data_IF_667050319929
#
_entry.id   IF_667050319929
#
_cell.length_a   1.000
_cell.length_b   1.000
_cell.length_c   1.000
_cell.angle_alpha   90.00
_cell.angle_beta   90.00
_cell.angle_gamma   90.00
#
_symmetry.space_group_name_H-M   'P 1'
#
loop_
_entity.id
_entity.type
_entity.pdbx_description
1 polymer ?
#
# COMPACT_ATOMS: atom_id res chain seq x y z
N UNK A 1 6.13 10.20 -17.19
CA UNK A 1 6.28 11.34 -16.48
C UNK A 1 5.15 11.79 -15.91
N UNK A 2 5.58 11.63 -14.38
CA UNK A 2 4.55 12.30 -13.66
C UNK A 2 4.75 13.86 -14.11
N UNK A 3 3.06 14.71 -13.92
CA UNK A 3 3.27 16.12 -14.03
C UNK A 3 3.62 16.86 -13.06
N UNK A 4 4.45 17.41 -12.78
CA UNK A 4 4.79 18.13 -11.45
C UNK A 4 4.04 19.16 -11.35
N UNK A 5 3.50 19.22 -10.15
CA UNK A 5 2.23 19.52 -9.34
C UNK A 5 2.77 21.49 -9.92
N UNK A 6 2.12 22.50 -10.05
CA UNK A 6 2.51 23.87 -10.00
C UNK A 6 2.63 24.30 -8.41
N UNK A 7 2.15 23.92 -7.70
CA UNK A 7 2.84 23.83 -6.28
C UNK A 7 3.32 23.75 -5.68
N UNK A 8 3.96 23.93 -4.43
CA UNK A 8 4.75 22.65 -3.24
C UNK A 8 3.52 22.14 -3.12
N UNK A 9 3.90 20.80 -2.65
CA UNK A 9 3.53 19.92 -1.96
C UNK A 9 2.38 20.38 -0.64
N UNK A 10 1.36 20.05 0.06
CA UNK A 10 0.65 20.60 1.11
C UNK A 10 -0.05 21.98 1.23
N UNK A 11 1.27 22.97 0.13
CA UNK A 11 0.39 24.33 0.42
C UNK A 11 -0.89 24.81 -0.01
N UNK A 12 -1.92 25.40 0.70
CA UNK A 12 -2.90 25.76 -0.05
C UNK A 12 -2.44 26.70 -0.71
N UNK A 13 -3.38 26.80 -1.70
CA UNK A 13 -3.58 27.87 -3.22
C UNK A 13 -4.79 28.22 -2.74
N UNK A 14 -5.66 29.91 -2.67
CA UNK A 14 -6.54 31.03 -2.95
C UNK A 14 -6.93 30.28 -4.34
N UNK A 15 -6.73 30.05 -5.32
CA UNK A 15 -7.23 29.31 -6.54
C UNK A 15 -8.06 28.14 -6.46
N UNK A 16 -7.51 27.36 -5.56
CA UNK A 16 -8.86 26.41 -4.85
C UNK A 16 -10.12 26.35 -4.29
N UNK A 17 -10.54 28.00 -3.53
CA UNK A 17 -11.91 28.68 -3.63
C UNK A 17 -12.31 28.29 -5.52
N UNK A 18 -12.20 28.62 -6.43
CA UNK A 18 -12.62 28.65 -7.48
C UNK A 18 -13.62 27.74 -7.59
N UNK A 19 -14.58 28.00 -8.39
CA UNK A 19 -16.34 26.85 -8.86
C UNK A 19 -15.35 25.69 -9.08
N UNK A 20 -14.65 25.45 -9.71
CA UNK A 20 -13.76 24.23 -10.42
C UNK A 20 -13.78 23.14 -9.38
N UNK A 21 -13.30 23.75 -8.14
CA UNK A 21 -12.91 22.62 -7.16
C UNK A 21 -14.05 22.20 -6.21
N UNK A 22 -15.15 23.06 -6.23
CA UNK A 22 -16.33 22.75 -5.51
C UNK A 22 -16.94 21.55 -5.02
N UNK A 23 -16.89 20.44 -6.43
CA UNK A 23 -17.38 19.35 -6.15
C UNK A 23 -16.07 18.66 -5.46
N UNK A 24 -15.01 18.90 -5.20
CA UNK A 24 -14.18 18.31 -4.53
C UNK A 24 -14.13 18.50 -2.93
N UNK A 25 -14.05 19.90 -2.76
CA UNK A 25 -14.91 20.39 -1.27
C UNK A 25 -15.54 19.74 -0.68
N UNK A 26 -16.95 19.57 -1.64
CA UNK A 26 -17.99 18.72 -1.21
C UNK A 26 -18.15 17.35 -1.05
N UNK A 27 -16.91 16.74 -1.77
CA UNK A 27 -16.94 15.18 -1.86
C UNK A 27 -15.94 14.74 -0.41
N UNK A 28 -15.10 16.24 -0.22
CA UNK A 28 -14.01 15.88 1.31
C UNK A 28 -15.12 16.46 2.56
N UNK A 29 -15.72 17.26 2.71
CA UNK A 29 -16.63 17.75 3.87
C UNK A 29 -17.73 16.04 3.92
N UNK A 30 -18.35 15.53 2.78
CA UNK A 30 -19.24 14.54 3.15
C UNK A 30 -18.07 13.41 3.28
N UNK A 31 -16.74 13.12 3.19
CA UNK A 31 -15.66 11.89 3.50
C UNK A 31 -15.53 12.10 5.10
N UNK A 32 -15.52 13.48 5.50
CA UNK A 32 -15.43 13.78 7.01
C UNK A 32 -16.48 13.30 8.04
N UNK A 33 -17.69 13.99 7.61
CA UNK A 33 -18.56 13.01 8.01
C UNK A 33 -18.98 11.67 8.13
N UNK A 34 -18.42 11.07 6.91
CA UNK A 34 -19.14 9.85 7.16
C UNK A 34 -17.56 9.25 8.23
N UNK A 35 -16.15 10.03 7.92
CA UNK A 35 -15.47 9.46 9.14
C UNK A 35 -16.04 9.57 10.80
N UNK A 36 -16.67 10.77 11.26
CA UNK A 36 -17.19 10.35 12.63
C UNK A 36 -18.40 9.51 12.88
N UNK A 37 -18.97 8.77 12.04
CA UNK A 37 -19.83 7.86 11.62
C UNK A 37 -19.89 7.07 12.77
N UNK A 38 -20.54 6.20 14.01
CA UNK A 38 -19.96 4.77 14.61
C UNK A 38 -19.76 3.98 13.48
N UNK A 39 -18.61 3.39 13.71
CA UNK A 39 -18.13 2.10 13.12
C UNK A 39 -19.27 1.20 12.56
N UNK A 40 -20.08 0.95 13.87
CA UNK A 40 -21.43 -0.30 12.97
C UNK A 40 -22.19 0.68 11.64
N UNK A 41 -22.12 1.92 11.45
CA UNK A 41 -22.62 2.00 10.22
C UNK A 41 -21.85 2.45 9.29
N UNK A 42 -20.57 2.99 9.24
CA UNK A 42 -19.28 2.67 8.39
C UNK A 42 -19.34 1.48 7.60
N UNK A 43 -19.48 0.16 8.68
CA UNK A 43 -19.34 -1.03 8.31
C UNK A 43 -20.19 -1.26 7.42
N UNK A 44 -21.64 -0.90 7.41
CA UNK A 44 -22.94 -1.60 6.73
C UNK A 44 -22.55 -0.47 5.30
N UNK A 45 -22.07 0.84 5.73
CA UNK A 45 -22.14 1.50 3.95
C UNK A 45 -21.05 0.75 3.50
N UNK A 46 -20.00 0.33 4.02
CA UNK A 46 -18.90 -0.49 3.17
C UNK A 46 -19.64 -1.58 2.95
N UNK A 47 -20.15 -2.59 3.32
CA UNK A 47 -20.69 -3.64 2.87
C UNK A 47 -21.77 -3.24 1.33
N UNK A 48 -22.55 -1.53 1.33
CA UNK A 48 -23.70 -1.03 0.65
C UNK A 48 -22.74 -0.93 -0.51
N UNK A 49 -21.80 -0.23 -0.25
CA UNK A 49 -21.13 0.18 -1.32
C UNK A 49 -19.77 -1.16 -2.03
N UNK A 50 -19.37 -1.87 -1.55
CA UNK A 50 -18.37 -3.16 -2.00
C UNK A 50 -19.70 -3.69 -2.80
N UNK A 51 -21.19 -3.99 -2.75
CA UNK A 51 -21.85 -4.23 -2.96
C UNK A 51 -22.39 -3.87 -5.07
N UNK A 52 -22.79 -2.59 -4.84
CA UNK A 52 -22.83 -1.15 -6.09
C UNK A 52 -21.46 -1.41 -6.69
N UNK A 53 -20.80 -2.16 -6.29
CA UNK A 53 -19.02 -1.35 -6.75
C UNK A 53 -19.01 -2.73 -7.11
N UNK A 54 -19.01 -4.03 -7.05
CA UNK A 54 -19.21 -5.11 -7.84
C UNK A 54 -20.21 -5.28 -8.74
N UNK A 55 -20.96 -4.49 -8.93
CA UNK A 55 -21.84 -4.20 -10.23
C UNK A 55 -21.54 -3.80 -10.89
N UNK A 56 -21.19 -2.55 -10.76
CA UNK A 56 -21.15 -1.48 -11.63
C UNK A 56 -19.18 -1.59 -12.50
N UNK A 57 -18.68 -2.09 -11.16
CA UNK A 57 -16.57 -1.99 -12.04
C UNK A 57 -16.57 -3.32 -11.78
N UNK A 58 -17.20 -3.70 -13.52
CA UNK A 58 -17.22 -4.90 -14.24
C UNK A 58 -15.86 -4.99 -14.27
N UNK A 59 -14.80 -4.13 -15.22
CA UNK A 59 -13.28 -4.13 -15.55
C UNK A 59 -12.76 -5.08 -14.54
N UNK A 60 -12.70 -3.95 -13.38
CA UNK A 60 -12.00 -4.09 -11.85
C UNK A 60 -12.27 -5.89 -11.04
N UNK A 61 -13.37 -6.04 -11.26
CA UNK A 61 -14.32 -7.50 -11.10
C UNK A 61 -13.47 -8.32 -12.21
N UNK A 62 -13.72 -8.39 -13.13
CA UNK A 62 -12.63 -9.39 -14.35
C UNK A 62 -11.31 -9.39 -13.51
N UNK A 63 -10.33 -8.55 -13.70
CA UNK A 63 -9.46 -8.06 -12.89
C UNK A 63 -8.85 -8.89 -11.68
N UNK A 64 -9.68 -9.02 -10.66
CA UNK A 64 -9.61 -8.75 -9.61
C UNK A 64 -9.68 -10.79 -9.31
N UNK A 65 -10.52 -11.51 -10.20
CA UNK A 65 -11.16 -13.03 -10.15
C UNK A 65 -10.08 -13.34 -11.24
N UNK A 66 -9.62 -13.01 -11.94
CA UNK A 66 -8.16 -13.39 -12.80
C UNK A 66 -7.08 -13.51 -11.92
N UNK A 67 -6.63 -12.85 -10.99
CA UNK A 67 -5.34 -12.69 -10.67
C UNK A 67 -5.50 -14.04 -8.70
N UNK A 68 -7.01 -13.64 -8.53
CA UNK A 68 -7.02 -14.95 -7.70
C UNK A 68 -6.96 -16.09 -8.19
N UNK A 69 -7.46 -16.00 -9.63
CA UNK A 69 -7.72 -17.70 -10.28
C UNK A 69 -6.25 -18.10 -10.42
N UNK A 70 -5.60 -17.05 -10.86
CA UNK A 70 -4.04 -17.38 -11.03
C UNK A 70 -3.03 -17.43 -9.54
N UNK A 71 -3.73 -16.79 -8.78
CA UNK A 71 -2.73 -16.74 -7.47
C UNK A 71 -2.69 -17.79 -6.50
N UNK A 72 -4.22 -18.57 -6.85
CA UNK A 72 -4.79 -19.56 -5.59
C UNK A 72 -5.13 -20.64 -6.35
N UNK A 73 -4.28 -21.18 -7.70
CA UNK A 73 -5.27 -22.56 -8.22
C UNK A 73 -5.55 -23.78 -7.16
N UNK A 74 -5.19 -23.76 -6.29
CA UNK A 74 -6.32 -24.93 -5.48
C UNK A 74 -7.64 -24.24 -4.94
N UNK A 75 -8.24 -23.11 -5.30
CA UNK A 75 -9.50 -22.37 -4.45
C UNK A 75 -10.68 -22.87 -6.04
N UNK A 76 -11.59 -23.50 -5.82
CA UNK A 76 -12.75 -23.57 -6.64
C UNK A 76 -13.17 -22.45 -7.01
N UNK A 77 -13.78 -22.28 -8.23
CA UNK A 77 -14.83 -21.20 -9.15
C UNK A 77 -15.12 -20.64 -7.98
N UNK A 78 -16.14 -20.57 -7.06
CA UNK A 78 -17.22 -20.47 -5.99
C UNK A 78 -16.41 -19.89 -4.83
N UNK A 79 -14.76 -20.52 -4.69
CA UNK A 79 -14.31 -19.87 -3.68
C UNK A 79 -13.84 -19.17 -4.13
N UNK A 80 -13.21 -18.89 -5.50
CA UNK A 80 -12.41 -17.46 -6.34
C UNK A 80 -13.83 -16.09 -6.07
N UNK A 81 -14.64 -16.93 -6.55
CA UNK A 81 -16.18 -15.74 -6.23
C UNK A 81 -15.94 -15.09 -5.23
N UNK A 82 -15.97 -15.70 -4.25
CA UNK A 82 -16.15 -15.48 -2.80
C UNK A 82 -15.03 -14.50 -2.21
N UNK A 83 -13.96 -15.09 -2.57
CA UNK A 83 -12.95 -14.38 -2.15
C UNK A 83 -13.00 -12.67 -2.73
N UNK A 84 -12.74 -12.41 -3.97
CA UNK A 84 -13.45 -11.38 -4.89
C UNK A 84 -14.51 -10.71 -4.81
N UNK A 85 -15.53 -10.96 -4.18
CA UNK A 85 -16.10 -10.53 -3.30
C UNK A 85 -15.92 -9.60 -2.29
N UNK A 86 -15.22 -10.81 -1.24
CA UNK A 86 -14.62 -10.20 -0.07
C UNK A 86 -13.37 -8.64 -0.14
N UNK A 87 -12.71 -9.00 -1.44
CA UNK A 87 -11.64 -8.10 -1.75
C UNK A 87 -12.64 -6.61 -1.89
N UNK A 88 -13.41 -6.77 -2.40
CA UNK A 88 -14.27 -4.98 -2.59
C UNK A 88 -14.63 -4.85 -1.14
N UNK A 89 -15.40 -5.80 -0.27
CA UNK A 89 -15.91 -5.46 1.13
C UNK A 89 -14.33 -4.57 1.50
N UNK A 90 -13.52 -5.41 1.79
CA UNK A 90 -12.24 -5.28 2.32
C UNK A 90 -11.35 -3.88 1.66
N UNK A 91 -11.69 -3.78 0.27
CA UNK A 91 -11.59 -2.29 -0.20
C UNK A 91 -12.08 -1.54 0.34
N UNK A 92 -13.37 -1.29 1.02
CA UNK A 92 -14.50 -0.13 0.91
C UNK A 92 -14.25 -0.03 2.63
N UNK A 93 -13.85 -1.41 3.25
CA UNK A 93 -13.37 -1.24 5.02
C UNK A 93 -12.21 -0.13 4.94
N UNK A 94 -11.32 -0.47 4.30
CA UNK A 94 -9.86 0.69 3.95
C UNK A 94 -9.93 1.80 3.94
N UNK A 95 -11.13 1.87 2.90
CA UNK A 95 -11.60 3.75 2.55
C UNK A 95 -11.87 3.87 4.08
N UNK A 96 -12.94 3.78 4.34
CA UNK A 96 -13.23 4.11 5.66
C UNK A 96 -12.13 4.03 7.61
N UNK A 97 -11.11 2.68 7.22
CA UNK A 97 -10.37 3.17 8.20
C UNK A 97 -9.32 4.15 7.80
N UNK A 98 -8.75 4.06 6.75
CA UNK A 98 -8.14 5.52 5.81
C UNK A 98 -8.86 6.58 6.55
N UNK A 99 -10.17 7.03 6.52
CA UNK A 99 -10.81 8.18 6.99
C UNK A 99 -10.76 8.22 8.02
N UNK A 100 -10.62 7.45 9.33
CA UNK A 100 -10.68 7.27 10.98
C UNK A 100 -9.20 7.38 11.04
N UNK A 101 -8.11 6.73 9.93
CA UNK A 101 -6.77 7.52 10.24
C UNK A 101 -6.25 9.03 10.44
N UNK A 102 -6.74 9.62 9.11
CA UNK A 102 -6.81 10.81 9.16
C UNK A 102 -7.76 11.88 9.65
N UNK A 103 -8.95 11.54 10.41
CA UNK A 103 -9.80 12.07 11.01
C UNK A 103 -10.19 11.92 12.19
N UNK A 104 -10.59 10.54 12.59
CA UNK A 104 -10.86 9.63 14.23
C UNK A 104 -9.48 8.59 14.60
N UNK A 105 -8.04 9.33 14.52
CA UNK A 105 -7.24 8.70 15.09
C UNK A 105 -7.21 7.56 16.28
N UNK A 106 -7.95 8.29 17.17
CA UNK A 106 -8.37 7.66 18.70
C UNK A 106 -9.26 6.10 18.34
N UNK A 107 -10.09 6.30 17.07
CA UNK A 107 -10.62 4.31 16.73
C UNK A 107 -9.78 4.14 16.95
N UNK A 108 -8.04 3.76 16.47
CA UNK A 108 -6.85 3.20 16.56
C UNK A 108 -6.82 2.20 18.25
N UNK A 109 -6.89 3.44 19.07
CA UNK A 109 -6.68 2.97 20.73
C UNK A 109 -7.37 1.83 21.43
N UNK A 110 -6.00 0.91 21.42
CA UNK A 110 -6.24 -0.59 21.67
C UNK A 110 -7.02 -1.62 21.15
N UNK A 111 -6.97 -0.74 19.79
CA UNK A 111 -7.28 -2.25 18.82
C UNK A 111 -6.30 -2.78 18.40
N UNK A 112 -4.88 -1.75 18.28
CA UNK A 112 -4.00 -3.27 17.33
C UNK A 112 -2.85 -3.49 18.35
N UNK A 113 -1.64 -4.52 17.63
CA UNK A 113 -0.65 -4.75 18.57
C UNK A 113 -0.02 -5.04 17.06
N UNK A 114 1.78 -4.82 17.50
CA UNK A 114 3.22 -4.63 16.70
C UNK A 114 3.87 -6.04 16.89
N UNK A 115 4.06 -6.76 16.09
CA UNK A 115 5.30 -7.63 16.75
C UNK A 115 6.97 -7.84 15.79
N UNK A 116 8.30 -8.05 16.30
CA UNK A 116 9.24 -7.81 15.71
C UNK A 116 9.58 -6.38 15.30
N UNK A 117 8.95 -5.39 16.29
CA UNK A 117 9.32 -3.71 16.36
C UNK A 117 11.19 -3.87 16.68
N UNK A 118 11.78 -4.51 17.62
CA UNK A 118 13.36 -4.77 17.85
C UNK A 118 13.99 -5.27 16.29
N UNK A 119 13.60 -5.88 15.18
CA UNK A 119 13.96 -5.48 14.18
C UNK A 119 14.71 -4.10 13.62
N UNK A 120 13.52 -3.21 13.44
CA UNK A 120 13.77 -1.99 13.06
C UNK A 120 14.46 -1.21 13.90
N UNK A 121 14.11 -1.43 15.76
CA UNK A 121 15.62 -0.38 16.67
C UNK A 121 16.68 -1.23 16.90
N UNK A 122 16.87 -2.37 16.38
CA UNK A 122 18.34 -3.08 16.05
C UNK A 122 19.09 -2.46 14.46
N UNK A 123 18.25 -2.53 14.07
CA UNK A 123 18.63 -1.52 12.93
C UNK A 123 19.50 -0.02 12.85
N UNK A 124 18.19 0.15 13.39
CA UNK A 124 18.29 1.84 13.49
C UNK A 124 19.55 2.15 14.81
N UNK A 125 19.34 1.40 15.38
CA UNK A 125 20.56 1.30 17.19
C UNK A 125 21.94 1.00 16.09
N UNK A 126 22.23 0.48 15.18
CA UNK A 126 23.64 0.17 14.21
C UNK A 126 23.86 1.36 13.05
N UNK A 127 23.14 2.27 13.36
CA UNK A 127 23.21 3.29 12.41
C UNK A 127 22.48 3.15 10.93
N UNK A 128 22.06 1.92 11.01
CA UNK A 128 21.60 1.61 9.70
C UNK A 128 19.51 2.32 8.94
N UNK A 129 19.50 2.52 7.86
CA UNK A 129 18.41 2.96 7.39
C UNK A 129 17.19 1.59 7.28
N UNK A 130 16.22 2.06 6.88
CA UNK A 130 15.29 0.91 6.32
C UNK A 130 14.43 0.98 5.92
N UNK A 131 14.87 0.40 4.61
CA UNK A 131 12.97 0.13 3.36
C UNK A 131 12.59 -0.93 3.99
N UNK A 132 11.07 -0.75 4.22
CA UNK A 132 10.58 -1.41 4.45
C UNK A 132 9.65 -2.40 3.35
N UNK A 133 9.75 -3.31 3.52
CA UNK A 133 8.80 -4.07 2.31
C UNK A 133 7.97 -4.69 2.62
N UNK A 134 6.69 -3.85 1.99
CA UNK A 134 5.35 -3.97 2.22
C UNK A 134 4.56 -4.08 0.73
N UNK A 135 3.10 -3.99 1.16
CA UNK A 135 2.49 -4.37 -0.28
C UNK A 135 1.49 -2.89 -0.13
N UNK A 136 0.75 -2.81 -1.38
CA UNK A 136 -0.23 -2.14 -1.40
C UNK A 136 -2.26 -2.80 -0.83
N UNK A 137 -2.05 -2.66 0.40
CA UNK A 137 -3.00 -3.43 1.02
C UNK A 137 -3.90 -2.32 1.69
N UNK A 138 -5.20 -2.60 1.41
CA UNK A 138 -6.38 -2.21 1.53
C UNK A 138 -6.05 -0.98 2.95
N UNK A 139 -5.11 -1.05 4.33
CA UNK A 139 -4.98 -0.75 5.22
C UNK A 139 -3.91 0.42 5.19
N UNK A 140 -3.40 0.79 3.72
CA UNK A 140 -2.28 1.33 4.01
C UNK A 140 -2.33 2.87 4.97
N UNK A 141 -2.60 3.61 4.78
CA UNK A 141 -2.17 4.71 5.82
C UNK A 141 -3.16 4.61 7.46
N UNK A 142 -4.12 3.39 7.81
CA UNK A 142 -4.30 2.93 8.47
C UNK A 142 -3.24 2.03 9.41
N UNK A 143 -2.73 0.88 8.75
CA UNK A 143 -1.07 0.81 8.96
C UNK A 143 -0.23 1.79 9.42
N UNK A 144 0.15 2.37 8.67
CA UNK A 144 1.44 3.73 8.66
C UNK A 144 1.09 4.65 10.07
N UNK A 145 -0.34 5.09 10.03
CA UNK A 145 -1.35 5.58 11.39
C UNK A 145 -0.74 4.58 12.81
N UNK A 146 -1.15 3.39 12.40
CA UNK A 146 -0.60 2.67 13.87
C UNK A 146 1.08 2.45 13.88
N UNK A 147 2.05 2.14 12.85
CA UNK A 147 3.30 2.36 12.87
C UNK A 147 3.63 3.57 13.55
N UNK A 148 3.27 4.12 13.18
CA UNK A 148 3.55 6.18 13.85
C UNK A 148 3.69 5.36 15.53
N UNK A 149 2.90 5.42 15.84
CA UNK A 149 2.43 4.97 17.36
C UNK A 149 4.16 4.42 17.85
N UNK A 150 4.91 3.85 17.29
CA UNK A 150 6.07 2.81 17.45
C UNK A 150 7.30 3.43 17.17
N UNK A 151 7.27 4.12 15.99
CA UNK A 151 8.24 4.65 14.87
C UNK A 151 8.31 5.66 13.78
N UNK A 152 9.18 6.27 13.56
CA UNK A 152 8.83 7.20 12.96
C UNK A 152 9.00 6.91 10.89
N UNK A 153 7.64 6.37 10.48
CA UNK A 153 7.53 5.99 9.41
C UNK A 153 7.74 7.22 8.42
N UNK A 154 8.64 6.66 7.27
CA UNK A 154 8.63 7.68 5.95
C UNK A 154 8.02 6.67 4.87
N UNK A 155 7.46 7.51 3.62
CA UNK A 155 6.48 6.93 2.89
C UNK A 155 6.91 7.68 1.54
N UNK A 156 6.85 6.81 0.57
CA UNK A 156 7.35 6.78 -1.04
C UNK A 156 5.61 7.58 -1.34
N UNK A 157 6.10 8.46 -1.87
CA UNK A 157 4.29 9.31 -1.89
C UNK A 157 4.70 9.58 -3.94
N UNK A 158 3.36 9.71 -4.32
CA UNK A 158 2.85 9.79 -6.08
C UNK A 158 1.89 10.88 -5.82
N UNK A 159 2.49 12.44 -6.51
CA UNK A 159 1.60 13.72 -6.53
C UNK A 159 0.21 12.79 -7.28
N UNK A 160 -0.73 13.43 -6.56
CA UNK A 160 -2.13 13.40 -7.11
C UNK A 160 -2.37 14.18 -8.82
N UNK A 161 -3.23 13.92 -9.50
CA UNK A 161 -3.38 14.54 -10.94
C UNK A 161 -3.96 16.31 -10.14
N UNK A 162 -5.08 15.72 -9.71
CA UNK A 162 -5.87 17.00 -8.93
C UNK A 162 -4.96 18.01 -8.09
N UNK A 163 -4.59 18.71 -8.16
CA UNK A 163 -3.80 19.74 -7.16
C UNK A 163 -4.48 19.83 -5.66
N UNK A 164 -5.81 20.33 -5.66
CA UNK A 164 -6.47 20.42 -4.64
C UNK A 164 -6.20 18.98 -3.66
N UNK A 165 -7.20 17.72 -4.13
CA UNK A 165 -6.92 16.53 -3.98
C UNK A 165 -5.34 15.88 -3.42
N UNK A 166 -4.01 16.63 -3.88
CA UNK A 166 -3.07 16.40 -3.60
C UNK A 166 -2.50 16.91 -2.88
N UNK A 167 -2.83 18.35 -2.23
CA UNK A 167 -3.29 19.02 -1.19
C UNK A 167 -3.44 18.28 -0.46
N UNK A 168 -4.52 17.88 -0.10
CA UNK A 168 -5.25 17.38 1.12
C UNK A 168 -4.76 16.44 1.41
N UNK A 169 -4.22 14.71 0.66
CA UNK A 169 -4.10 14.26 0.65
C UNK A 169 -2.50 13.97 1.43
N UNK A 170 -1.61 14.90 1.23
CA UNK A 170 -0.30 15.83 1.53
C UNK A 170 -0.69 15.89 3.04
N UNK A 171 -1.30 16.98 3.45
CA UNK A 171 -1.91 17.32 4.80
C UNK A 171 -2.28 16.15 5.69
N UNK A 172 -3.02 14.97 5.18
CA UNK A 172 -3.64 14.18 6.11
C UNK A 172 -2.15 13.30 6.55
N UNK A 173 -1.42 12.61 4.97
CA UNK A 173 -0.50 12.10 5.43
C UNK A 173 0.49 12.46 6.47
N UNK A 174 1.02 14.13 6.56
CA UNK A 174 1.60 14.48 7.07
C UNK A 174 1.61 14.45 8.86
N UNK A 175 0.61 14.09 9.49
CA UNK A 175 -0.10 13.50 10.12
C UNK A 175 0.58 12.57 10.99
N UNK A 176 0.69 11.66 9.67
CA UNK A 176 1.33 9.94 10.35
C UNK A 176 2.65 10.16 9.88
N UNK A 177 3.10 10.70 8.10
CA UNK A 177 4.72 10.07 8.08
C UNK A 177 5.41 11.67 8.42
N UNK A 178 6.49 11.15 8.68
CA UNK A 178 7.58 12.45 8.83
C UNK A 178 8.04 13.02 7.98
N UNK A 179 8.27 12.22 6.58
CA UNK A 179 8.88 12.57 5.52
C UNK A 179 7.69 12.17 4.37
N UNK A 180 7.54 12.46 3.50
CA UNK A 180 6.59 11.67 2.39
C UNK A 180 7.55 12.43 1.12
N UNK A 181 8.08 11.51 0.46
CA UNK A 181 9.51 11.30 -0.66
C UNK A 181 8.69 10.89 -1.53
N UNK A 182 8.72 12.08 -2.78
CA UNK A 182 8.35 11.76 -4.37
C UNK A 182 9.26 10.24 -4.81
N UNK A 183 8.02 9.70 -5.51
CA UNK A 183 8.81 8.58 -6.03
C UNK A 183 9.65 8.36 -7.48
N UNK A 184 9.62 10.05 -7.41
CA UNK A 184 11.08 10.21 -8.97
C UNK A 184 12.04 10.82 -8.17
N UNK A 185 12.20 11.12 -7.13
CA UNK A 185 13.09 11.64 -5.98
C UNK A 185 14.37 10.55 -5.29
N UNK A 186 14.74 9.61 -6.40
CA UNK A 186 15.66 8.68 -5.69
C UNK A 186 16.97 9.13 -5.10
N UNK A 187 17.19 10.55 -4.96
CA UNK A 187 18.38 11.09 -4.12
C UNK A 187 17.60 11.24 -3.03
N UNK A 188 16.92 12.26 -3.27
CA UNK A 188 16.20 12.18 -1.26
C UNK A 188 15.85 10.78 -0.61
N UNK A 189 14.99 10.09 -1.62
CA UNK A 189 15.01 8.45 -0.96
C UNK A 189 16.53 8.00 -0.12
N UNK A 190 17.44 7.65 -1.60
CA UNK A 190 19.07 7.51 -0.64
C UNK A 190 19.13 8.69 0.25
N UNK A 191 19.15 9.81 0.59
CA UNK A 191 19.62 9.99 1.39
C UNK A 191 19.12 10.11 2.68
N UNK A 192 17.58 9.91 3.06
CA UNK A 192 17.08 9.69 3.74
C UNK A 192 17.55 8.05 4.29
N UNK A 193 17.71 7.35 3.78
CA UNK A 193 18.17 5.91 4.24
C UNK A 193 19.21 6.20 4.88
N UNK A 194 20.28 6.71 4.18
CA UNK A 194 21.97 6.92 4.92
C UNK A 194 21.64 7.60 5.77
N UNK A 195 20.29 8.87 6.30
CA UNK A 195 20.08 9.30 7.43
C UNK A 195 19.33 8.50 8.73
N UNK A 196 19.47 7.02 8.15
CA UNK A 196 18.60 6.20 9.28
C UNK A 196 17.29 6.34 9.20
N UNK A 197 16.16 6.87 8.18
CA UNK A 197 14.99 7.07 7.96
C UNK A 197 14.58 5.30 7.69
N UNK A 198 13.64 5.10 8.02
CA UNK A 198 12.77 4.10 7.37
C UNK A 198 11.52 3.94 6.61
N UNK A 199 11.28 3.67 5.58
CA UNK A 199 11.07 4.50 4.14
C UNK A 199 10.09 3.15 3.66
N UNK A 200 9.02 3.37 3.98
CA UNK A 200 7.44 2.23 3.00
C UNK A 200 7.65 2.12 1.77
N UNK A 201 8.31 0.88 1.54
CA UNK A 201 8.36 0.89 0.07
C UNK A 201 7.59 -0.24 -0.20
N UNK A 202 6.51 -0.23 -1.47
CA UNK A 202 5.76 -1.32 -2.13
C UNK A 202 6.00 -1.74 -3.67
N UNK A 203 7.23 -3.13 -3.94
CA UNK A 203 7.44 -3.62 -5.14
C UNK A 203 6.66 -3.94 -5.71
N UNK A 204 5.00 -4.37 -5.71
CA UNK A 204 4.22 -5.42 -5.95
C UNK A 204 3.13 -4.66 -6.77
N UNK A 205 3.54 -3.65 -7.56
CA UNK A 205 2.84 -3.17 -8.88
C UNK A 205 3.88 -3.89 -10.15
N UNK A 206 3.15 -3.88 -11.57
CA UNK A 206 3.68 -4.10 -12.77
C UNK A 206 3.77 -2.98 -13.43
N UNK A 207 5.30 -2.52 -13.38
CA UNK A 207 5.80 -1.22 -14.28
C UNK A 207 6.31 -1.20 -15.67
N UNK A 208 6.04 -2.68 -15.80
CA UNK A 208 6.73 -2.94 -16.80
C UNK A 208 8.36 -3.48 -16.75
N UNK A 209 9.21 -3.99 -18.02
CA UNK A 209 10.38 -4.73 -18.16
C UNK A 209 11.62 -3.41 -17.96
N UNK A 210 10.69 -2.45 -18.11
CA UNK A 210 11.66 -1.20 -18.32
C UNK A 210 12.70 -0.40 -17.12
N UNK A 211 11.54 -0.87 -16.03
CA UNK A 211 11.67 -1.13 -14.41
C UNK A 211 12.24 -2.14 -13.26
N UNK A 212 12.05 -3.52 -14.19
CA UNK A 212 12.01 -4.62 -13.40
C UNK A 212 12.39 -5.60 -14.09
N UNK A 213 12.57 -7.03 -13.52
CA UNK A 213 12.65 -8.13 -14.26
C UNK A 213 11.20 -9.01 -14.38
N UNK A 214 11.39 -10.46 -15.22
CA UNK A 214 10.71 -11.23 -15.05
C UNK A 214 11.07 -12.33 -13.85
N UNK A 215 10.02 -12.04 -12.86
CA UNK A 215 10.51 -13.22 -11.72
C UNK A 215 8.43 -13.99 -11.66
N UNK A 216 8.61 -14.88 -10.99
CA UNK A 216 7.49 -15.47 -10.54
C UNK A 216 6.99 -15.09 -9.69
N UNK A 217 5.70 -14.64 -9.30
CA UNK A 217 4.51 -14.40 -8.75
C UNK A 217 3.37 -15.19 -8.11
N UNK A 218 3.36 -15.89 -7.12
CA UNK A 218 2.43 -17.39 -7.07
C UNK A 218 2.86 -18.45 -8.29
N UNK A 219 4.08 -18.51 -8.79
CA UNK A 219 4.19 -19.08 -9.55
C UNK A 219 4.24 -18.75 -11.19
N UNK A 220 3.37 -17.48 -11.29
CA UNK A 220 3.62 -17.17 -12.43
C UNK A 220 4.57 -15.63 -12.99
N UNK A 221 4.90 -15.63 -14.11
CA UNK A 221 5.77 -14.59 -14.61
C UNK A 221 4.90 -13.13 -14.54
N UNK A 222 5.61 -12.27 -13.43
CA UNK A 222 5.26 -11.29 -13.64
C UNK A 222 6.42 -10.33 -13.53
N UNK A 223 6.11 -9.14 -14.54
CA UNK A 223 7.22 -7.81 -14.49
C UNK A 223 7.55 -7.75 -12.67
N UNK A 224 8.10 -7.20 -12.03
CA UNK A 224 8.76 -7.10 -10.98
C UNK A 224 10.11 -5.85 -10.90
N UNK A 225 9.80 -4.69 -9.94
CA UNK A 225 10.48 -3.72 -9.91
C UNK A 225 11.73 -4.14 -9.03
N UNK A 226 12.68 -3.76 -9.72
CA UNK A 226 13.92 -3.56 -9.12
C UNK A 226 14.60 -2.63 -8.33
N UNK A 227 14.16 -1.48 -8.59
CA UNK A 227 14.84 -0.26 -7.74
C UNK A 227 15.23 -0.32 -6.21
N UNK A 228 14.48 -1.08 -5.58
CA UNK A 228 14.58 -1.82 -4.05
C UNK A 228 16.26 -1.59 -4.08
N UNK A 229 16.89 -2.41 -5.02
CA UNK A 229 18.04 -2.80 -5.28
C UNK A 229 19.28 -1.82 -5.17
N UNK A 230 19.01 -0.52 -6.07
CA UNK A 230 19.76 0.47 -5.87
C UNK A 230 20.07 1.45 -4.68
N UNK A 231 18.24 1.28 -4.13
CA UNK A 231 18.37 1.85 -3.12
C UNK A 231 19.20 1.51 -1.68
N UNK A 232 19.08 0.04 -1.50
CA UNK A 232 20.08 -0.44 -0.81
C UNK A 232 21.35 -0.71 -0.57
N UNK A 233 22.03 -1.27 -1.78
CA UNK A 233 23.09 -0.88 -2.40
C UNK A 233 23.96 0.88 -1.93
N UNK A 234 23.20 1.71 -2.97
CA UNK A 234 23.77 3.19 -2.50
C UNK A 234 23.84 3.44 -0.89
N UNK A 235 22.78 3.50 -0.16
CA UNK A 235 22.45 3.75 0.95
C UNK A 235 23.01 2.79 2.60
N UNK A 236 23.99 1.66 1.90
CA UNK A 236 23.51 0.77 2.67
C UNK A 236 22.59 0.27 4.18
N UNK A 237 21.50 0.72 3.86
CA UNK A 237 19.67 0.29 4.04
C UNK A 237 20.01 -1.01 4.25
N UNK A 238 19.05 -1.40 5.26
CA UNK A 238 18.84 -2.88 5.30
C UNK A 238 17.37 -3.09 4.62
N UNK A 239 16.79 -3.89 4.05
CA UNK A 239 15.58 -4.29 4.19
C UNK A 239 14.71 -5.01 5.20
N UNK A 240 13.74 -4.86 5.41
CA UNK A 240 12.59 -5.58 6.71
C UNK A 240 11.31 -6.06 5.66
N UNK A 241 10.67 -6.68 5.83
CA UNK A 241 9.50 -6.89 5.64
C UNK A 241 8.57 -6.56 6.21
N UNK A 242 7.71 -5.78 6.32
CA UNK A 242 6.61 -5.15 7.07
C UNK A 242 4.99 -5.55 6.54
N UNK A 243 4.24 -5.65 7.13
CA UNK A 243 2.78 -5.68 7.02
C UNK A 243 1.75 -5.86 8.13
N UNK A 244 0.97 -5.18 7.68
CA UNK A 244 -0.13 -4.82 8.76
C UNK A 244 -1.57 -5.35 7.72
N UNK A 245 -2.75 -5.94 8.80
CA UNK A 245 -3.88 -6.19 8.24
C UNK A 245 -4.90 -6.41 9.42
N UNK A 246 -6.32 -6.58 9.13
CA UNK A 246 -7.15 -6.42 10.20
C UNK A 246 -7.62 -7.57 10.21
N UNK A 247 -7.33 -8.29 11.19
CA UNK A 247 -8.32 -9.69 11.64
C UNK A 247 -9.58 -9.53 13.05
N UNK A 248 -9.88 -11.09 13.03
CA UNK A 248 -11.26 -11.16 13.77
C UNK A 248 -12.31 -10.68 13.45
N UNK A 249 -13.26 -10.45 14.38
CA UNK A 249 -14.55 -9.94 14.21
C UNK A 249 -14.86 -8.48 13.25
N UNK A 250 -15.13 -8.37 12.16
CA UNK A 250 -15.37 -6.99 11.41
C UNK A 250 -16.06 -6.43 11.79
N UNK A 251 -16.85 -6.23 12.61
CA UNK A 251 -17.49 -5.90 13.66
C UNK A 251 -17.05 -4.82 14.69
N UNK A 252 -16.06 -5.31 15.02
CA UNK A 252 -14.92 -4.91 16.06
C UNK A 252 -13.68 -5.07 15.46
N UNK A 253 -13.03 -4.67 14.61
CA UNK A 253 -11.68 -5.36 14.10
C UNK A 253 -10.74 -5.05 15.17
N UNK A 254 -9.47 -5.75 15.39
CA UNK A 254 -8.31 -6.10 15.48
C UNK A 254 -7.35 -5.64 14.37
N UNK A 255 -6.49 -5.14 14.78
CA UNK A 255 -4.99 -4.78 13.52
C UNK A 255 -4.16 -5.55 14.42
N UNK A 256 -3.34 -5.49 13.33
CA UNK A 256 -2.19 -6.45 13.26
C UNK A 256 -0.64 -5.87 12.40
N UNK A 257 0.67 -5.47 13.18
CA UNK A 257 1.69 -5.07 11.87
C UNK A 257 2.66 -6.12 12.80
N UNK A 258 3.05 -6.85 11.84
CA UNK A 258 3.97 -7.80 11.60
C UNK A 258 5.24 -7.23 10.87
N UNK A 259 6.45 -7.11 11.63
CA UNK A 259 7.97 -6.62 11.28
C UNK A 259 8.38 -8.10 11.19
N UNK A 260 9.30 -8.65 10.45
CA UNK A 260 10.01 -9.68 9.80
C UNK A 260 11.24 -9.07 10.69
N UNK A 261 12.17 -10.53 10.66
CA UNK A 261 14.09 -10.36 10.55
C UNK A 261 14.38 -9.38 9.23
N UNK A 262 15.18 -9.19 9.01
CA UNK A 262 15.84 -8.32 8.07
C UNK A 262 16.63 -9.40 6.88
N UNK A 263 16.28 -9.00 5.91
CA UNK A 263 16.46 -9.79 4.77
C UNK A 263 18.23 -10.14 4.73
N UNK A 264 18.16 -11.20 4.98
CA UNK A 264 19.77 -11.34 4.69
C UNK A 264 20.52 -11.48 3.13
N UNK A 265 21.65 -11.16 2.89
CA UNK A 265 22.06 -11.13 1.79
C UNK A 265 21.58 -10.29 0.72
N UNK A 266 20.32 -8.69 0.98
CA UNK A 266 20.14 -8.03 0.05
C UNK A 266 20.30 -7.00 -0.47
N UNK A 267 20.77 -6.23 -0.69
CA UNK A 267 20.94 -6.97 -2.27
C UNK A 267 21.66 -7.73 -3.24
N UNK A 268 21.48 -9.49 -3.53
CA UNK A 268 22.67 -9.63 -3.76
C UNK A 268 23.00 -9.90 -4.59
N UNK A 269 23.96 -10.39 -5.41
CA UNK A 269 24.43 -10.56 -6.94
C UNK A 269 24.09 -10.56 -8.28
N UNK A 270 22.82 -11.28 -7.86
CA UNK A 270 21.20 -11.34 -8.93
C UNK A 270 20.16 -10.49 -8.47
N UNK A 271 20.04 -10.05 -9.39
CA UNK A 271 18.87 -9.33 -9.77
C UNK A 271 17.16 -9.69 -10.08
N UNK A 272 17.48 -11.02 -10.41
CA UNK A 272 16.39 -12.05 -11.05
C UNK A 272 16.40 -12.49 -9.44
N UNK A 273 17.41 -12.98 -8.71
CA UNK A 273 17.01 -13.42 -7.55
C UNK A 273 16.48 -12.50 -6.38
N UNK A 274 16.68 -11.48 -6.33
CA UNK A 274 16.26 -10.76 -5.36
C UNK A 274 14.67 -10.35 -5.81
N UNK A 275 14.61 -9.93 -7.05
CA UNK A 275 12.88 -10.22 -7.86
C UNK A 275 12.44 -11.00 -7.13
N UNK A 276 12.95 -12.59 -7.05
CA UNK A 276 11.99 -13.41 -6.80
C UNK A 276 12.10 -13.70 -5.28
N UNK A 277 12.65 -13.26 -4.35
CA UNK A 277 13.08 -12.85 -3.11
C UNK A 277 11.64 -12.17 -2.27
N UNK A 278 11.99 -10.78 -3.50
CA UNK A 278 10.76 -9.98 -3.15
C UNK A 278 9.36 -10.25 -3.11
N UNK A 279 9.10 -11.09 -4.31
CA UNK A 279 7.78 -11.66 -4.44
C UNK A 279 7.25 -12.79 -3.47
N UNK A 280 8.66 -13.54 -3.36
CA UNK A 280 8.11 -14.60 -1.79
C UNK A 280 7.68 -13.97 -0.74
N UNK A 281 7.96 -12.52 -0.08
CA UNK A 281 8.24 -11.98 0.78
C UNK A 281 6.50 -11.24 0.83
N UNK A 282 5.88 -11.04 -0.45
CA UNK A 282 4.79 -10.61 -0.92
C UNK A 282 3.98 -11.39 -0.86
N UNK A 283 4.14 -12.83 -1.45
CA UNK A 283 3.19 -13.95 -1.31
C UNK A 283 2.92 -14.45 -0.01
N UNK A 284 4.32 -14.33 0.95
CA UNK A 284 3.77 -15.27 1.96
C UNK A 284 3.17 -13.56 2.91
N UNK A 285 3.06 -12.27 3.03
CA UNK A 285 2.21 -11.37 3.46
C UNK A 285 0.51 -11.66 3.34
N UNK A 286 0.18 -11.97 1.45
CA UNK A 286 -0.70 -12.00 1.32
C UNK A 286 -1.35 -13.30 1.15
N UNK A 287 -0.97 -14.58 2.06
CA UNK A 287 -1.54 -16.02 2.75
C UNK A 287 -1.88 -15.53 3.86
N UNK A 288 -1.59 -14.51 4.70
CA UNK A 288 -2.10 -13.80 5.80
C UNK A 288 -3.67 -13.58 5.44
N UNK A 289 -3.61 -12.82 4.88
CA UNK A 289 -5.03 -11.89 4.84
C UNK A 289 -5.09 -11.93 3.38
N UNK A 290 -5.60 -12.79 2.19
CA UNK A 290 -5.47 -12.53 0.75
C UNK A 290 -6.63 -11.52 0.42
N UNK A 291 -7.76 -11.04 1.05
CA UNK A 291 -8.58 -10.14 0.28
C UNK A 291 -8.01 -9.02 0.87
N UNK A 292 -7.30 -8.63 1.72
CA UNK A 292 -7.05 -6.85 1.71
C UNK A 292 -5.59 -6.72 0.87
N UNK A 293 -5.36 -6.99 -0.36
CA UNK A 293 -5.02 -6.29 -1.20
C UNK A 293 -5.64 -5.87 -2.15
N UNK A 294 -4.62 -4.93 -3.08
CA UNK A 294 -5.36 -4.39 -4.47
C UNK A 294 -5.37 -4.97 -5.15
N UNK A 295 -6.19 -6.13 -5.20
CA UNK A 295 -6.65 -6.81 -6.77
C UNK A 295 -6.58 -6.40 -7.56
N UNK A 296 -7.49 -5.31 -7.65
CA UNK A 296 -7.98 -4.87 -8.48
C UNK A 296 -6.92 -3.66 -9.49
N UNK A 297 -5.37 -4.00 -9.66
CA UNK A 297 -3.94 -3.92 -10.17
C UNK A 297 -3.85 -5.06 -10.99
N UNK A 298 -3.83 -5.00 -12.36
CA UNK A 298 -3.14 -5.76 -13.51
C UNK A 298 -1.92 -6.76 -13.20
N UNK A 299 -1.59 -6.98 -11.96
CA UNK A 299 0.03 -7.37 -11.66
C UNK A 299 0.54 -8.62 -12.78
N UNK A 300 -0.30 -8.97 -13.75
CA UNK A 300 0.33 -9.69 -14.38
C UNK A 300 -0.44 -9.03 -16.30
N UNK A 301 0.19 -7.30 -16.12
CA UNK A 301 0.02 -6.93 -17.22
C UNK A 301 0.89 -6.84 -18.71
N UNK A 302 2.06 -7.29 -17.92
CA UNK A 302 3.62 -6.93 -18.67
C UNK A 302 3.81 -9.09 -18.80
N UNK A 303 3.85 -9.02 -20.44
CA UNK A 303 4.04 -10.71 -20.49
C UNK A 303 5.24 -10.75 -21.07
N UNK A 304 6.20 -11.91 -20.53
CA UNK A 304 7.43 -12.25 -21.43
C UNK A 304 7.01 -12.56 -22.62
N UNK A 305 7.99 -12.84 -23.75
CA UNK A 305 8.05 -12.95 -25.33
C UNK A 305 7.25 -14.21 -25.21
N UNK A 306 6.84 -14.59 -26.28
CA UNK A 306 5.54 -16.16 -26.48
C UNK A 306 4.88 -16.36 -25.43
N UNK A 307 4.47 -15.16 -24.53
CA UNK A 307 2.75 -15.19 -23.37
C UNK A 307 1.76 -14.63 -23.88
N UNK A 308 0.71 -15.43 -23.99
CA UNK A 308 -0.60 -14.20 -24.12
C UNK A 308 -0.85 -13.75 -23.19
N UNK A 309 -1.59 -12.83 -23.18
CA UNK A 309 -2.45 -11.21 -22.58
C UNK A 309 -3.44 -12.47 -21.69
N UNK A 310 -3.21 -11.73 -20.41
CA UNK A 310 -4.05 -12.63 -19.40
C UNK A 310 -4.99 -11.52 -19.47
N UNK A 311 -5.15 -10.37 -19.35
CA UNK A 311 -6.53 -9.33 -18.86
C UNK A 311 -7.11 -8.79 -20.40
#
# INVERSE_FOLDING_TARGET
MSQKQPYPPGEFQWAFLLPKYWKIWIAIMFLMLLAVLPWAIQWRLAHGLAALCWRLLKSRRKTTLRNLELCFPEWSPAEVEAQAKQVFVDMMLGVFETLNAWYCPKWFKGRHSIEGLEHITNAKAQGKGVLLLGTHSTLLDAGGYICAQYFEPDVVYRPQNNPLLDMLIYRCRATIYQHQIDHDDMRSLIRRLKDGGAIWYSPDQDFGLKQGVMAPFFGVPAATVTAHRRLLKISKAVAIPLYFYRYGDVRNPQYKVLIEPIVENMPSEDEIDDAIRVNQIIEAQLRIAPTQWMWFHRRFKTRAEGYDKIY
#
